data_IF_762526587892
#
_entry.id   IF_762526587892
#
_cell.length_a   1.000
_cell.length_b   1.000
_cell.length_c   1.000
_cell.angle_alpha   90.00
_cell.angle_beta   90.00
_cell.angle_gamma   90.00
#
_symmetry.space_group_name_H-M   'P 1'
#
loop_
_entity.id
_entity.type
_entity.pdbx_description
1 polymer ?
#
# COMPACT_ATOMS: atom_id res chain seq x y z
N UNK A 1 8.73 -4.64 12.76
CA UNK A 1 8.20 -5.61 11.41
C UNK A 1 8.43 -6.50 12.01
N UNK A 2 7.81 -7.98 11.24
CA UNK A 2 6.32 -7.43 10.69
C UNK A 2 5.43 -6.69 11.15
N UNK A 3 4.23 -6.36 10.74
CA UNK A 3 3.28 -6.04 11.06
C UNK A 3 2.20 -5.87 10.25
N UNK A 4 0.77 -6.53 11.00
CA UNK A 4 -0.80 -6.35 9.98
C UNK A 4 -1.06 -5.40 9.28
N UNK A 5 -1.38 -5.19 8.21
CA UNK A 5 -1.86 -3.91 7.40
C UNK A 5 -2.81 -4.27 6.42
N UNK A 6 -4.01 -4.09 5.91
CA UNK A 6 -5.09 -4.24 4.66
C UNK A 6 -4.36 -3.85 3.53
N UNK A 7 -4.71 -3.72 2.04
CA UNK A 7 -4.50 -3.38 0.68
C UNK A 7 -3.30 -3.99 0.41
N UNK A 8 -3.86 -5.63 -0.44
CA UNK A 8 -2.96 -6.45 -0.39
C UNK A 8 -2.83 -6.32 -2.16
N UNK A 9 -3.58 -6.17 -3.00
CA UNK A 9 -3.50 -6.37 -4.47
C UNK A 9 -2.95 -4.89 -5.16
N UNK A 10 -1.40 -5.09 -5.45
CA UNK A 10 -0.83 -4.14 -6.15
C UNK A 10 -1.54 -3.66 -7.58
N UNK A 11 -0.64 -2.70 -8.15
CA UNK A 11 -1.93 -2.05 -9.46
C UNK A 11 -0.65 -2.31 -10.09
N UNK A 12 -0.39 -2.07 -11.62
CA UNK A 12 0.73 -2.27 -12.35
C UNK A 12 1.83 -1.32 -12.54
N UNK A 13 1.27 0.09 -12.56
CA UNK A 13 2.10 1.45 -11.84
C UNK A 13 3.32 0.89 -11.22
N UNK A 14 3.18 0.00 -9.73
CA UNK A 14 4.01 -0.37 -9.01
C UNK A 14 5.16 -1.13 -9.81
N UNK A 15 4.88 -1.96 -11.06
CA UNK A 15 6.29 -3.21 -11.20
C UNK A 15 7.83 -2.37 -11.75
N UNK A 16 7.19 -1.32 -12.45
CA UNK A 16 8.82 -0.11 -12.76
C UNK A 16 9.20 0.52 -11.09
N UNK A 17 8.21 0.23 -10.54
CA UNK A 17 8.96 1.34 -9.14
C UNK A 17 9.34 -0.14 -8.63
N UNK A 18 8.93 -1.03 -8.56
CA UNK A 18 9.64 -2.33 -7.75
C UNK A 18 10.66 -3.06 -8.52
N UNK A 19 11.19 -2.70 -9.86
CA UNK A 19 12.33 -2.70 -10.86
C UNK A 19 13.63 -2.16 -10.47
N UNK A 20 13.33 -0.67 -10.28
CA UNK A 20 14.09 0.69 -9.74
C UNK A 20 14.33 0.47 -8.38
N UNK A 21 13.90 -0.08 -7.91
CA UNK A 21 14.19 -0.87 -6.19
C UNK A 21 15.18 -2.08 -6.44
N UNK A 22 14.93 -2.80 -7.42
CA UNK A 22 16.04 -4.29 -7.46
C UNK A 22 15.47 -5.27 -6.60
N UNK A 23 13.56 -4.71 -6.96
CA UNK A 23 12.77 -6.30 -5.42
C UNK A 23 12.01 -7.02 -6.46
N UNK A 24 12.39 -6.82 -7.70
CA UNK A 24 11.12 -8.11 -8.60
C UNK A 24 11.13 -9.58 -8.33
N UNK A 25 13.04 -9.49 -8.48
CA UNK A 25 12.87 -11.23 -8.06
C UNK A 25 12.17 -11.67 -6.83
N UNK A 26 12.74 -11.07 -5.65
CA UNK A 26 12.39 -11.13 -4.38
C UNK A 26 10.51 -11.41 -4.36
N UNK A 27 10.14 -10.40 -5.11
CA UNK A 27 8.44 -10.49 -5.46
C UNK A 27 8.02 -11.70 -6.07
N UNK A 28 8.47 -11.72 -7.16
CA UNK A 28 8.16 -13.22 -7.88
C UNK A 28 8.31 -14.28 -6.90
N UNK A 29 9.31 -14.07 -6.24
CA UNK A 29 9.51 -15.61 -5.45
C UNK A 29 8.66 -15.67 -4.08
N UNK A 30 8.12 -14.53 -3.91
CA UNK A 30 7.37 -14.79 -2.35
C UNK A 30 5.45 -14.48 -2.74
N UNK A 31 5.27 -13.43 -3.91
CA UNK A 31 4.13 -13.24 -3.67
C UNK A 31 3.36 -14.22 -5.65
N UNK A 32 2.08 -13.96 -5.15
CA UNK A 32 1.08 -14.60 -6.42
C UNK A 32 1.19 -13.07 -7.47
N UNK A 33 1.61 -13.79 -8.43
CA UNK A 33 1.13 -12.52 -9.55
C UNK A 33 0.02 -12.35 -10.15
N UNK A 34 -0.21 -10.96 -10.39
CA UNK A 34 -1.29 -10.57 -10.90
C UNK A 34 -1.45 -9.59 -11.86
N UNK A 35 -2.25 -10.46 -13.12
CA UNK A 35 -2.20 -10.03 -14.70
C UNK A 35 -3.78 -9.65 -14.72
N UNK A 36 -4.56 -9.46 -13.78
CA UNK A 36 -5.92 -8.27 -14.15
C UNK A 36 -6.29 -8.19 -13.48
N UNK A 37 -7.92 -7.95 -13.42
CA UNK A 37 -9.10 -7.46 -12.13
C UNK A 37 -10.63 -8.02 -12.98
N UNK A 38 -10.87 -9.08 -12.42
CA UNK A 38 -12.40 -9.77 -12.95
C UNK A 38 -12.93 -9.01 -12.21
N UNK A 39 -14.38 -8.67 -13.12
CA UNK A 39 -15.25 -7.13 -12.39
C UNK A 39 -16.50 -8.02 -12.52
N UNK A 40 -17.28 -8.16 -11.51
CA UNK A 40 -18.74 -8.62 -11.98
C UNK A 40 -19.73 -6.97 -11.07
N UNK A 41 -19.40 -6.42 -12.34
CA UNK A 41 -20.19 -4.79 -11.96
C UNK A 41 -20.52 -4.29 -13.09
N UNK A 42 -22.14 -3.33 -12.95
CA UNK A 42 -22.75 -2.89 -14.13
C UNK A 42 -24.07 -3.32 -14.50
N UNK A 43 -24.38 -2.84 -15.06
CA UNK A 43 -26.06 -3.85 -16.12
C UNK A 43 -25.59 -4.49 -16.28
N UNK A 44 -25.05 -5.70 -16.63
CA UNK A 44 -24.75 -7.09 -17.20
C UNK A 44 -24.29 -8.05 -16.15
N UNK A 45 -25.19 -8.95 -15.76
CA UNK A 45 -24.57 -9.68 -14.54
C UNK A 45 -23.32 -10.29 -15.00
N UNK A 46 -22.81 -10.89 -15.93
CA UNK A 46 -21.72 -11.69 -16.27
C UNK A 46 -20.51 -10.76 -16.31
N UNK A 47 -19.88 -11.46 -15.47
CA UNK A 47 -18.32 -10.76 -15.11
C UNK A 47 -17.25 -10.59 -16.30
N UNK A 48 -16.71 -9.19 -16.20
CA UNK A 48 -16.13 -8.96 -17.51
C UNK A 48 -14.41 -8.51 -16.87
N UNK A 49 -13.81 -8.71 -17.35
CA UNK A 49 -12.02 -8.29 -17.45
C UNK A 49 -11.62 -7.40 -17.86
N UNK A 50 -10.63 -6.72 -16.59
CA UNK A 50 -9.73 -5.91 -16.97
C UNK A 50 -7.87 -6.65 -17.39
N UNK A 51 -7.62 -6.92 -18.33
CA UNK A 51 -6.09 -7.36 -18.07
C UNK A 51 -5.20 -6.14 -18.04
N UNK A 52 -3.69 -6.60 -17.17
CA UNK A 52 -2.66 -5.37 -17.21
C UNK A 52 -1.95 -5.42 -18.49
N UNK A 53 -2.29 -6.12 -19.65
CA UNK A 53 -1.37 -6.14 -20.93
C UNK A 53 -1.55 -4.43 -21.54
N UNK A 54 -3.11 -4.02 -21.20
CA UNK A 54 -3.25 -2.91 -22.50
C UNK A 54 -2.38 -1.76 -21.42
N UNK A 55 -2.40 -1.34 -19.64
CA UNK A 55 -2.19 -0.82 -19.03
C UNK A 55 -0.21 -0.72 -19.36
N UNK A 56 0.30 -1.60 -19.13
CA UNK A 56 1.92 -1.72 -19.75
C UNK A 56 2.31 -1.86 -21.23
N UNK A 57 1.59 -1.63 -22.32
CA UNK A 57 1.62 -1.30 -23.21
C UNK A 57 1.30 0.28 -23.90
N UNK A 58 0.01 0.49 -22.75
CA UNK A 58 0.20 1.86 -22.94
C UNK A 58 1.70 3.16 -22.11
N UNK A 59 2.72 2.48 -21.24
CA UNK A 59 3.39 2.70 -20.77
C UNK A 59 4.86 2.44 -21.36
N UNK A 60 4.76 1.70 -22.37
CA UNK A 60 5.96 0.80 -22.35
C UNK A 60 6.74 0.06 -21.44
N UNK A 61 6.18 -0.39 -20.39
CA UNK A 61 6.84 -1.24 -19.83
C UNK A 61 6.87 -2.88 -20.29
N UNK A 62 7.76 -3.29 -19.84
CA UNK A 62 7.75 -5.07 -20.50
C UNK A 62 7.27 -5.36 -19.47
N UNK A 63 6.83 -4.80 -18.54
CA UNK A 63 6.44 -6.13 -17.27
C UNK A 63 4.37 -7.12 -18.02
N UNK A 64 4.21 -7.80 -17.35
CA UNK A 64 2.34 -8.65 -17.50
C UNK A 64 2.40 -8.65 -16.33
N UNK A 65 2.33 -8.42 -15.16
CA UNK A 65 1.91 -8.25 -14.07
C UNK A 65 2.14 -7.70 -12.86
N UNK A 66 1.35 -7.32 -11.83
CA UNK A 66 1.78 -7.15 -10.40
C UNK A 66 1.68 -7.88 -9.56
N UNK A 67 1.82 -7.80 -8.08
CA UNK A 67 1.80 -9.17 -7.24
C UNK A 67 0.08 -8.71 -6.13
N UNK A 68 -0.45 -9.80 -5.82
CA UNK A 68 -1.07 -9.98 -4.68
C UNK A 68 -0.18 -10.06 -3.30
N UNK A 69 -0.01 -9.29 -2.27
CA UNK A 69 1.13 -9.55 -1.39
C UNK A 69 0.66 -9.56 0.16
N UNK A 70 1.30 -10.42 0.87
CA UNK A 70 1.08 -10.19 2.60
C UNK A 70 1.75 -8.55 2.74
N UNK A 71 0.78 -8.28 3.65
CA UNK A 71 1.49 -6.47 3.51
C UNK A 71 2.22 -6.73 4.59
N UNK A 72 2.64 -7.97 5.40
CA UNK A 72 3.22 -7.24 6.84
C UNK A 72 4.75 -8.19 6.38
N UNK A 73 4.75 -8.67 5.23
CA UNK A 73 6.19 -9.21 4.51
C UNK A 73 6.95 -8.48 3.73
N UNK A 74 5.57 -7.49 2.91
CA UNK A 74 6.04 -7.01 1.60
C UNK A 74 6.55 -5.69 2.13
N UNK A 75 5.62 -5.16 3.27
CA UNK A 75 6.26 -3.50 4.01
C UNK A 75 7.79 -3.71 4.81
N UNK A 76 7.88 -4.91 5.08
CA UNK A 76 9.07 -5.58 5.68
C UNK A 76 10.13 -5.55 4.79
N UNK A 77 10.44 -6.34 3.39
CA UNK A 77 11.00 -6.51 2.56
C UNK A 77 11.36 -4.67 2.06
N UNK A 78 10.26 -3.97 1.74
CA UNK A 78 11.18 -2.46 0.95
C UNK A 78 11.66 -1.77 2.51
N UNK A 79 11.12 -2.36 3.76
CA UNK A 79 11.79 -1.49 4.83
C UNK A 79 13.63 -2.20 4.67
N UNK A 80 13.47 -3.47 4.98
CA UNK A 80 15.28 -4.01 4.60
C UNK A 80 15.95 -3.54 3.58
N UNK A 81 15.45 -3.45 2.83
CA UNK A 81 15.99 -3.02 1.09
C UNK A 81 16.49 -1.57 1.58
N UNK A 82 15.61 -0.53 2.24
CA UNK A 82 15.82 1.15 2.71
C UNK A 82 17.22 0.51 3.21
N UNK A 83 17.37 -0.41 4.20
CA UNK A 83 18.28 -0.50 5.09
C UNK A 83 19.49 -1.25 4.32
N UNK A 84 19.32 -1.84 3.67
CA UNK A 84 20.50 -2.44 3.03
C UNK A 84 21.27 -1.37 1.67
N UNK A 85 20.16 -0.41 1.44
CA UNK A 85 20.12 0.77 0.47
C UNK A 85 21.40 2.38 1.26
N UNK A 86 21.54 1.66 3.25
CA UNK A 86 22.03 2.71 3.72
C UNK A 86 20.95 3.57 4.82
N UNK A 87 20.10 3.25 4.79
CA UNK A 87 19.24 3.53 5.26
C UNK A 87 19.00 3.57 6.67
N UNK A 88 19.28 4.81 7.88
CA UNK A 88 18.94 4.45 9.28
C UNK A 88 17.51 4.12 9.75
N UNK A 89 17.31 2.77 9.82
CA UNK A 89 15.69 3.18 10.66
C UNK A 89 15.63 2.61 12.23
N UNK A 90 15.00 3.20 12.43
CA UNK A 90 14.30 2.88 14.26
C UNK A 90 12.79 2.35 14.16
N UNK A 91 13.13 0.83 14.13
CA UNK A 91 11.70 0.47 15.04
C UNK A 91 11.43 0.57 16.45
N UNK A 92 9.90 0.51 16.50
CA UNK A 92 9.01 0.87 17.86
C UNK A 92 9.61 2.23 18.55
N UNK A 93 9.97 2.64 17.23
CA UNK A 93 10.20 4.79 17.54
C UNK A 93 8.68 5.69 17.32
N UNK A 94 8.42 5.86 18.42
CA UNK A 94 6.96 6.41 17.53
C UNK A 94 7.47 7.80 17.75
N UNK A 95 7.26 8.59 16.70
CA UNK A 95 7.09 10.10 16.63
C UNK A 95 6.21 10.67 17.49
N UNK A 96 6.33 11.89 17.90
CA UNK A 96 5.41 12.56 19.32
C UNK A 96 5.56 14.13 18.78
N UNK A 97 6.65 14.63 18.28
CA UNK A 97 6.45 16.15 18.20
C UNK A 97 6.87 16.49 16.84
N UNK A 98 6.84 17.60 16.26
CA UNK A 98 7.73 18.25 15.29
C UNK A 98 8.65 19.40 15.77
N UNK A 99 9.62 19.02 15.47
CA UNK A 99 10.54 20.32 16.14
C UNK A 99 10.70 21.79 14.82
N UNK A 100 10.26 22.98 15.23
CA UNK A 100 10.59 24.21 14.21
C UNK A 100 11.40 25.24 15.09
N UNK A 101 12.30 25.52 14.00
CA UNK A 101 12.90 27.30 14.47
C UNK A 101 11.69 28.14 15.05
N UNK A 102 12.41 28.99 14.96
CA UNK A 102 12.08 30.39 15.43
C UNK A 102 11.02 31.02 13.84
N UNK A 103 11.83 30.69 13.06
CA UNK A 103 10.64 31.61 11.50
C UNK A 103 9.54 30.30 11.41
N UNK A 104 9.41 29.17 12.53
CA UNK A 104 8.21 28.54 11.94
C UNK A 104 8.52 27.10 10.97
N UNK A 105 10.12 27.13 10.91
CA UNK A 105 10.11 26.02 9.91
C UNK A 105 10.42 24.86 10.52
N UNK A 106 9.64 23.89 10.01
CA UNK A 106 9.95 22.60 10.59
C UNK A 106 12.04 21.94 10.16
N UNK A 107 12.08 21.81 11.23
CA UNK A 107 13.77 21.26 11.65
C UNK A 107 14.08 19.81 12.43
N UNK A 108 12.87 18.57 12.37
CA UNK A 108 13.82 17.16 12.60
C UNK A 108 11.94 17.06 13.65
N UNK A 109 11.89 16.15 14.66
CA UNK A 109 10.63 15.19 15.35
C UNK A 109 11.77 15.07 16.75
N UNK A 110 10.98 14.84 17.37
CA UNK A 110 10.83 14.36 18.84
C UNK A 110 9.96 13.01 18.83
N UNK A 111 10.82 11.98 18.78
CA UNK A 111 10.09 10.46 19.14
C UNK A 111 10.45 9.69 20.45
N UNK A 112 9.46 8.86 20.78
CA UNK A 112 10.06 8.25 21.83
C UNK A 112 10.34 6.59 21.14
N UNK A 113 11.34 5.83 22.30
CA UNK A 113 11.85 4.44 21.78
C UNK A 113 12.64 3.78 22.86
N UNK A 114 11.76 2.61 23.49
CA UNK A 114 12.28 1.63 24.39
C UNK A 114 11.82 2.97 25.86
N UNK A 115 10.72 4.33 25.91
CA UNK A 115 10.60 4.04 27.07
C UNK A 115 11.57 5.90 27.05
N UNK A 116 12.20 6.25 26.53
CA UNK A 116 13.36 6.87 26.86
C UNK A 116 12.49 8.10 25.58
N UNK A 117 13.19 9.52 25.29
CA UNK A 117 12.81 10.66 24.73
C UNK A 117 13.88 10.97 23.78
N UNK A 118 14.16 11.06 22.38
CA UNK A 118 15.27 11.06 21.39
C UNK A 118 14.56 12.43 20.59
N UNK A 119 15.63 13.06 19.84
CA UNK A 119 15.45 14.34 19.47
C UNK A 119 16.52 13.97 17.67
N UNK A 120 15.80 14.09 16.38
CA UNK A 120 16.49 14.06 15.39
C UNK A 120 15.87 15.45 14.76
N UNK A 121 17.16 15.76 14.25
CA UNK A 121 17.22 17.56 13.33
C UNK A 121 17.40 16.49 11.80
N UNK A 122 16.70 17.44 11.14
CA UNK A 122 16.65 17.21 9.54
C UNK A 122 16.35 18.37 8.37
N UNK A 123 16.64 18.42 7.52
CA UNK A 123 16.27 19.73 6.43
C UNK A 123 14.99 19.46 6.39
N UNK A 124 14.88 18.31 5.82
CA UNK A 124 13.29 18.02 5.32
C UNK A 124 12.58 17.12 6.04
N UNK A 125 11.21 16.80 6.65
CA UNK A 125 10.60 16.16 7.20
C UNK A 125 9.47 15.47 6.13
N UNK A 126 9.24 14.16 5.60
CA UNK A 126 7.93 13.64 5.09
C UNK A 126 7.28 12.83 6.03
N UNK A 127 5.56 12.75 6.13
CA UNK A 127 4.65 12.30 6.84
C UNK A 127 4.50 11.28 6.22
N UNK A 128 5.33 10.13 6.31
CA UNK A 128 4.62 8.86 6.02
C UNK A 128 3.52 7.89 6.74
N UNK A 129 3.54 8.49 7.17
CA UNK A 129 2.67 7.51 9.13
C UNK A 129 0.94 7.96 8.26
N UNK A 130 0.93 7.45 7.35
CA UNK A 130 -0.32 6.92 6.36
C UNK A 130 -1.74 7.19 7.15
N UNK A 131 -2.70 6.63 7.25
CA UNK A 131 -4.24 7.13 7.83
C UNK A 131 -4.28 8.14 9.17
N UNK A 132 -2.77 7.96 10.38
CA UNK A 132 -2.76 8.41 11.60
C UNK A 132 -2.31 9.41 11.21
N UNK A 133 -2.30 10.53 9.86
CA UNK A 133 -1.62 12.04 9.80
C UNK A 133 -0.84 12.59 10.68
N UNK A 134 0.17 11.51 11.73
CA UNK A 134 0.59 11.79 12.80
C UNK A 134 1.41 13.47 12.63
N UNK A 135 1.56 14.00 11.85
CA UNK A 135 2.20 15.65 11.93
C UNK A 135 1.58 16.28 10.82
N UNK A 136 0.83 15.85 9.98
CA UNK A 136 -0.02 16.63 8.83
C UNK A 136 -1.36 16.98 9.22
N UNK A 137 -1.68 15.99 10.21
CA UNK A 137 -3.33 16.58 10.72
C UNK A 137 -3.21 17.85 11.43
N UNK A 138 -2.33 18.29 12.03
CA UNK A 138 -1.73 19.46 12.79
C UNK A 138 -1.56 20.80 11.52
N UNK A 139 -1.07 20.55 10.26
CA UNK A 139 -0.69 21.09 9.42
C UNK A 139 -1.32 21.48 7.95
N UNK A 140 -2.72 20.41 8.15
CA UNK A 140 -3.57 20.47 7.08
C UNK A 140 -4.92 19.90 7.36
N UNK A 141 -6.22 20.35 7.11
CA UNK A 141 -7.41 20.24 7.31
C UNK A 141 -8.01 18.65 6.27
N UNK A 142 -8.82 18.54 7.38
CA UNK A 142 -9.14 17.11 6.25
C UNK A 142 -9.85 17.11 5.54
N UNK A 143 -10.52 17.56 3.65
CA UNK A 143 -11.91 17.46 3.47
C UNK A 143 -12.17 15.72 3.38
N UNK A 144 -13.40 15.53 3.29
CA UNK A 144 -14.04 14.23 2.99
C UNK A 144 -14.40 14.50 1.60
N UNK A 145 -14.33 13.31 0.98
CA UNK A 145 -15.09 12.87 -0.15
C UNK A 145 -16.56 12.55 0.55
N UNK A 146 -18.27 12.89 0.42
CA UNK A 146 -19.44 13.14 0.97
C UNK A 146 -19.38 11.31 0.70
N UNK A 147 -19.52 10.97 -0.99
CA UNK A 147 -20.03 10.24 -1.89
C UNK A 147 -18.84 8.69 -1.57
N UNK A 148 -17.76 8.68 -0.44
CA UNK A 148 -16.68 7.86 -0.34
C UNK A 148 -16.95 7.27 0.81
N UNK A 149 -17.81 7.62 1.80
CA UNK A 149 -17.92 7.21 2.84
C UNK A 149 -17.98 5.98 3.32
N UNK A 150 -17.00 5.35 2.66
CA UNK A 150 -17.14 3.30 2.74
C UNK A 150 -16.73 2.88 3.71
N UNK A 151 -17.33 2.07 4.58
CA UNK A 151 -17.06 1.10 5.81
C UNK A 151 -16.56 -0.40 5.16
N UNK A 152 -14.91 -0.66 5.00
CA UNK A 152 -14.88 -2.21 4.71
C UNK A 152 -14.88 -2.93 6.07
N UNK A 153 -15.33 -4.28 6.22
CA UNK A 153 -15.26 -5.04 6.94
C UNK A 153 -14.22 -6.54 5.98
N UNK A 154 -13.52 -7.33 6.68
CA UNK A 154 -12.80 -8.24 5.95
C UNK A 154 -12.21 -9.42 7.09
N UNK A 155 -12.05 -10.25 6.15
CA UNK A 155 -11.23 -11.82 6.63
C UNK A 155 -10.44 -12.35 5.58
N UNK A 156 -10.41 -13.68 6.28
CA UNK A 156 -9.45 -14.06 5.62
C UNK A 156 -9.91 -16.11 5.34
N UNK A 157 -9.90 -16.37 4.38
CA UNK A 157 -10.20 -17.93 3.85
C UNK A 157 -9.06 -18.75 3.69
N UNK A 158 -8.89 -19.84 4.14
CA UNK A 158 -8.15 -20.92 3.31
C UNK A 158 -8.37 -21.89 2.65
N UNK A 159 -9.38 -21.54 1.79
CA UNK A 159 -10.23 -22.68 1.12
C UNK A 159 -11.23 -21.46 0.29
N UNK A 160 -10.99 -21.35 -1.22
CA UNK A 160 -11.77 -20.63 -2.57
C UNK A 160 -11.77 -21.34 -3.43
N UNK A 161 -12.73 -21.17 -4.44
CA UNK A 161 -13.08 -21.37 -5.47
C UNK A 161 -11.83 -20.70 -6.36
N UNK A 162 -11.17 -20.78 -7.56
CA UNK A 162 -10.68 -20.03 -8.39
C UNK A 162 -11.40 -19.73 -9.12
N UNK A 163 -11.28 -18.36 -9.91
CA UNK A 163 -11.57 -16.98 -10.99
C UNK A 163 -11.04 -18.56 -12.24
N UNK A 164 -11.76 -18.05 -13.39
CA UNK A 164 -11.42 -18.60 -14.70
C UNK A 164 -9.93 -17.95 -14.28
N UNK A 165 -9.74 -16.68 -14.41
CA UNK A 165 -8.37 -16.52 -14.41
C UNK A 165 -8.11 -16.00 -13.12
N UNK A 166 -7.11 -17.27 -12.49
CA UNK A 166 -6.95 -17.47 -11.07
C UNK A 166 -5.65 -16.45 -10.34
N UNK A 167 -5.43 -15.30 -10.99
CA UNK A 167 -4.40 -14.73 -10.42
C UNK A 167 -4.94 -13.30 -10.66
N UNK A 168 -6.60 -12.68 -10.91
CA UNK A 168 -6.72 -11.92 -10.77
C UNK A 168 -7.27 -11.57 -9.43
N UNK A 169 -7.71 -10.49 -9.13
CA UNK A 169 -8.64 -10.15 -7.99
C UNK A 169 -10.30 -9.74 -8.56
N UNK A 170 -11.29 -10.36 -7.66
CA UNK A 170 -12.50 -10.33 -8.00
C UNK A 170 -12.82 -9.19 -7.19
N UNK A 171 -13.62 -8.33 -8.18
CA UNK A 171 -14.82 -7.33 -7.32
C UNK A 171 -15.87 -7.16 -8.05
N UNK A 172 -16.67 -7.33 -7.03
CA UNK A 172 -18.54 -7.95 -7.40
C UNK A 172 -19.38 -6.65 -6.48
N UNK A 173 -20.02 -6.01 -7.67
CA UNK A 173 -21.44 -5.25 -6.65
C UNK A 173 -21.98 -6.31 -6.01
N UNK A 174 -22.70 -5.64 -4.78
CA UNK A 174 -23.14 -6.14 -3.54
C UNK A 174 -25.44 -5.68 -3.96
N UNK A 175 -26.23 -6.46 -4.00
CA UNK A 175 -27.74 -5.89 -4.24
C UNK A 175 -27.39 -5.10 -2.90
N UNK A 176 -28.29 -4.20 -2.87
CA UNK A 176 -28.59 -2.96 -2.16
C UNK A 176 -27.30 -2.04 -1.92
N UNK A 177 -26.10 -1.95 -2.69
CA UNK A 177 -25.01 -1.55 -2.65
C UNK A 177 -23.53 -2.03 -1.70
N UNK A 178 -22.86 -0.77 -2.21
CA UNK A 178 -21.73 -1.77 -1.80
C UNK A 178 -20.88 -2.75 -3.09
N UNK A 179 -20.21 -3.86 -2.51
CA UNK A 179 -18.86 -4.26 -2.80
C UNK A 179 -18.26 -5.36 -2.30
N UNK A 180 -17.79 -6.41 -3.00
CA UNK A 180 -16.59 -7.02 -2.28
C UNK A 180 -15.55 -6.95 -2.44
N UNK A 181 -14.28 -7.75 -2.45
CA UNK A 181 -13.25 -8.18 -3.28
C UNK A 181 -12.86 -9.30 -2.39
N UNK A 182 -12.27 -10.43 -3.37
CA UNK A 182 -11.36 -11.40 -3.02
C UNK A 182 -10.14 -11.28 -3.97
N UNK A 183 -9.36 -12.02 -2.65
CA UNK A 183 -7.56 -11.32 -3.38
C UNK A 183 -6.93 -13.04 -3.03
N UNK A 184 -7.10 -13.60 -4.11
CA UNK A 184 -5.98 -14.96 -3.95
C UNK A 184 -4.48 -15.04 -2.94
#
# INVERSE_FOLDING_TARGET
FPRYHIGESMVSGMAPLMEELGLVAELDARFQHKSGITLRWGKDPEPWRSDFSAAFSSTGSHFTHAWHVTRSESDELLLDNARSLGAKVHEAAQVTEVLKDESGRTTGVVYTQGGETHRATARFVVDASGQGRLLTRRLTQTSWQEDLRNVAVWSYFDSYTPLDHKDDILVEAIEGGGWFWDIP
#
